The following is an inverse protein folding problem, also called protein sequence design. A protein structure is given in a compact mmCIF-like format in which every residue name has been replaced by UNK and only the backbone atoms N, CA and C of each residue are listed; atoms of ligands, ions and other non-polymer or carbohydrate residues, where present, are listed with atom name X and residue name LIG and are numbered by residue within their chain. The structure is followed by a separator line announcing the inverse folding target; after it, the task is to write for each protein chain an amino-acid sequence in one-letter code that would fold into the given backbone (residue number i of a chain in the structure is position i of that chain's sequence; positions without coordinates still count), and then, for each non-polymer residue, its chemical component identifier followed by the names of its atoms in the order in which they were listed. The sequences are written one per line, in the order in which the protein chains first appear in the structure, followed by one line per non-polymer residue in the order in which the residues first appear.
data_IF_699466724010
#
_entry.id   IF_699466724010
#
_cell.length_a   1.000
_cell.length_b   1.000
_cell.length_c   1.000
_cell.angle_alpha   90.00
_cell.angle_beta   90.00
_cell.angle_gamma   90.00
#
_symmetry.space_group_name_H-M   'P 1'
#
loop_
_entity.id
_entity.type
_entity.pdbx_description
1 polymer ?
#
# COMPACT_ATOMS: atom_id res chain seq x y z
N UNK A 1 60.06 34.60 -68.31
CA UNK A 1 58.18 34.07 -67.93
C UNK A 1 58.48 32.93 -66.89
N UNK A 2 58.87 33.08 -65.72
CA UNK A 2 58.71 31.77 -64.41
C UNK A 2 57.23 31.46 -64.38
N UNK A 3 57.56 29.99 -64.64
CA UNK A 3 55.97 28.87 -64.40
C UNK A 3 55.43 29.70 -63.44
N UNK A 4 54.41 29.22 -63.33
CA UNK A 4 53.77 29.43 -61.91
C UNK A 4 53.87 27.70 -60.97
N UNK A 5 53.78 27.42 -59.85
CA UNK A 5 53.76 26.40 -59.27
C UNK A 5 53.01 25.63 -59.23
N UNK A 6 53.04 23.95 -59.21
CA UNK A 6 52.01 23.40 -59.26
C UNK A 6 50.28 23.60 -58.45
N UNK A 7 49.51 24.19 -58.29
CA UNK A 7 48.65 24.31 -57.36
C UNK A 7 48.06 22.90 -56.84
N UNK A 8 48.16 23.23 -55.32
CA UNK A 8 47.93 21.68 -54.75
C UNK A 8 47.51 20.64 -55.04
N UNK A 9 47.67 19.59 -55.57
CA UNK A 9 46.67 18.39 -56.13
C UNK A 9 46.25 17.63 -54.69
N UNK A 10 45.11 17.51 -54.78
CA UNK A 10 44.25 16.42 -53.79
C UNK A 10 44.42 15.18 -53.95
N UNK A 11 45.17 14.40 -53.01
CA UNK A 11 45.10 12.95 -53.39
C UNK A 11 43.88 12.15 -52.86
N UNK A 12 43.70 10.81 -53.03
CA UNK A 12 42.77 10.48 -52.40
C UNK A 12 42.67 10.18 -51.52
N UNK A 13 44.13 9.80 -50.66
CA UNK A 13 44.38 9.53 -49.39
C UNK A 13 43.73 11.51 -48.47
N UNK A 14 43.83 12.11 -48.82
CA UNK A 14 43.94 13.58 -48.48
C UNK A 14 42.12 13.70 -48.34
N UNK A 15 41.57 13.15 -49.28
CA UNK A 15 40.04 13.48 -49.63
C UNK A 15 39.49 12.15 -48.79
N UNK A 16 40.13 11.27 -48.50
CA UNK A 16 39.49 10.20 -47.44
C UNK A 16 39.47 10.62 -46.20
N UNK A 17 40.59 11.40 -45.55
CA UNK A 17 41.24 11.67 -44.18
C UNK A 17 40.26 12.99 -43.98
N UNK A 18 40.14 14.09 -44.83
CA UNK A 18 39.37 15.07 -44.80
C UNK A 18 37.56 14.45 -44.54
N UNK A 19 37.23 13.54 -45.51
CA UNK A 19 35.72 13.19 -45.55
C UNK A 19 35.46 12.60 -44.23
N UNK A 20 36.81 11.42 -43.84
CA UNK A 20 36.70 10.62 -42.20
C UNK A 20 36.42 11.99 -41.33
N UNK A 21 37.40 13.61 -41.62
CA UNK A 21 37.05 14.35 -40.42
C UNK A 21 36.06 14.94 -40.26
N UNK A 22 35.27 15.35 -41.23
CA UNK A 22 33.59 16.13 -41.27
C UNK A 22 32.98 14.89 -41.23
N UNK A 23 33.08 13.41 -41.45
CA UNK A 23 32.37 12.62 -40.54
C UNK A 23 32.14 12.84 -39.35
N UNK A 24 33.05 12.51 -38.88
CA UNK A 24 33.90 12.64 -36.94
C UNK A 24 32.94 14.02 -36.65
N UNK A 25 33.26 15.13 -36.96
CA UNK A 25 32.72 16.15 -36.67
C UNK A 25 31.15 16.38 -36.57
N UNK A 26 30.69 15.85 -37.42
CA UNK A 26 29.03 15.68 -37.85
C UNK A 26 28.40 14.57 -37.21
N UNK A 27 29.00 13.83 -36.59
CA UNK A 27 28.56 12.85 -35.38
C UNK A 27 28.97 13.79 -34.09
N UNK A 28 30.18 14.30 -33.88
CA UNK A 28 29.89 14.60 -32.28
C UNK A 28 28.66 15.99 -32.56
N UNK A 29 29.00 16.79 -33.15
CA UNK A 29 27.52 17.74 -33.11
C UNK A 29 27.02 17.06 -33.19
N UNK A 30 26.02 16.28 -33.87
CA UNK A 30 24.83 15.44 -33.74
C UNK A 30 24.51 14.62 -32.07
N UNK A 31 25.82 14.10 -31.90
CA UNK A 31 26.08 13.46 -29.93
C UNK A 31 25.81 14.60 -29.23
N UNK A 32 26.46 15.70 -29.62
CA UNK A 32 26.13 16.95 -28.60
C UNK A 32 24.67 17.69 -28.50
N UNK A 33 23.99 17.81 -29.65
CA UNK A 33 23.14 18.31 -29.74
C UNK A 33 22.12 17.22 -29.23
N UNK A 34 22.07 16.09 -29.40
CA UNK A 34 20.98 14.92 -28.26
C UNK A 34 21.48 15.10 -27.39
N UNK A 35 22.73 15.21 -26.27
CA UNK A 35 23.16 15.83 -25.40
C UNK A 35 22.44 16.89 -24.51
N UNK A 36 22.77 17.97 -25.02
CA UNK A 36 21.97 18.78 -24.90
C UNK A 36 20.55 19.31 -24.97
N UNK A 37 19.99 18.69 -25.81
CA UNK A 37 18.17 18.58 -26.34
C UNK A 37 18.18 17.38 -24.77
N UNK A 38 18.69 16.12 -24.63
CA UNK A 38 17.82 15.53 -23.53
C UNK A 38 17.99 16.23 -22.34
N UNK A 39 19.49 16.94 -22.25
CA UNK A 39 19.44 17.24 -20.77
C UNK A 39 18.37 18.80 -20.63
N UNK A 40 18.15 19.57 -21.73
CA UNK A 40 17.03 20.91 -21.45
C UNK A 40 16.20 19.59 -21.08
N UNK A 41 14.99 18.69 -21.66
CA UNK A 41 14.32 18.09 -21.65
C UNK A 41 14.28 17.42 -20.35
N UNK A 42 14.93 17.04 -19.54
CA UNK A 42 15.33 16.22 -18.28
C UNK A 42 15.11 17.40 -16.96
N UNK A 43 15.61 18.89 -17.66
CA UNK A 43 15.47 19.85 -16.68
C UNK A 43 14.40 20.51 -16.34
N UNK A 44 13.57 20.46 -17.62
CA UNK A 44 12.02 20.91 -18.20
C UNK A 44 11.15 19.83 -17.06
N UNK A 45 11.45 18.60 -17.22
CA UNK A 45 10.54 17.65 -16.51
C UNK A 45 10.53 17.63 -15.19
N UNK A 46 11.98 17.82 -14.32
CA UNK A 46 11.98 17.65 -12.94
C UNK A 46 11.78 19.37 -12.57
N UNK A 47 11.50 20.41 -13.62
CA UNK A 47 10.82 21.35 -12.89
C UNK A 47 8.99 21.82 -13.10
N UNK A 48 8.79 21.05 -14.30
CA UNK A 48 7.57 21.01 -13.91
C UNK A 48 6.69 20.07 -12.62
N UNK A 49 7.65 18.62 -12.38
CA UNK A 49 7.56 18.09 -11.41
C UNK A 49 7.16 18.66 -9.87
N UNK A 50 8.25 19.79 -9.41
CA UNK A 50 8.90 20.66 -8.50
C UNK A 50 7.42 21.94 -8.52
N UNK A 51 7.28 22.29 -9.80
CA UNK A 51 5.95 23.10 -10.15
C UNK A 51 4.45 22.59 -9.20
N UNK A 52 4.62 21.56 -9.43
CA UNK A 52 3.42 20.75 -8.85
C UNK A 52 3.52 20.45 -7.67
N UNK A 53 4.92 20.85 -6.74
CA UNK A 53 5.01 20.41 -5.29
C UNK A 53 5.32 18.82 -5.16
N UNK A 54 5.83 17.67 -6.26
CA UNK A 54 5.88 16.71 -6.32
C UNK A 54 7.50 16.67 -6.07
N UNK A 55 7.77 15.78 -5.35
CA UNK A 55 9.70 15.70 -4.92
C UNK A 55 10.21 14.69 -6.15
N UNK A 56 11.41 15.24 -6.28
CA UNK A 56 12.14 14.83 -7.67
C UNK A 56 13.48 14.00 -6.71
N UNK A 57 13.81 14.36 -6.05
CA UNK A 57 15.00 13.52 -5.04
C UNK A 57 14.66 13.34 -3.38
N UNK A 58 15.90 12.76 -3.15
CA UNK A 58 15.41 12.12 -1.38
C UNK A 58 15.54 12.90 -0.82
N UNK A 59 16.18 14.55 -0.91
CA UNK A 59 15.89 15.56 -0.30
C UNK A 59 14.77 16.47 -0.11
N UNK A 60 14.40 16.47 -1.75
CA UNK A 60 12.77 16.86 -1.26
C UNK A 60 12.03 15.89 -1.10
N UNK A 61 11.99 14.60 -0.97
CA UNK A 61 11.34 13.45 -0.51
C UNK A 61 10.98 13.60 0.78
N UNK A 62 12.10 13.86 1.56
CA UNK A 62 12.38 14.13 3.23
C UNK A 62 11.44 15.16 3.34
N UNK A 63 11.07 16.11 2.55
CA UNK A 63 10.32 17.47 2.81
C UNK A 63 9.02 17.34 2.34
N UNK A 64 8.44 16.35 1.73
CA UNK A 64 7.31 15.89 0.96
C UNK A 64 6.60 15.09 2.01
N UNK A 65 7.77 13.91 3.01
CA UNK A 65 7.13 13.59 3.72
C UNK A 65 6.97 14.36 5.19
N UNK A 66 6.00 14.70 5.54
CA UNK A 66 5.93 15.37 6.54
C UNK A 66 4.48 15.59 7.23
N UNK A 67 4.46 16.00 8.96
CA UNK A 67 3.33 15.61 9.42
C UNK A 67 2.45 17.18 8.41
N UNK A 68 1.08 16.92 7.77
CA UNK A 68 0.41 18.88 7.55
C UNK A 68 0.24 19.22 8.13
N UNK A 69 0.16 20.62 8.12
CA UNK A 69 -0.09 22.26 9.54
C UNK A 69 -1.34 21.64 10.12
N UNK A 70 -1.87 21.80 10.75
CA UNK A 70 -2.79 21.59 11.95
C UNK A 70 -3.53 20.46 12.36
N UNK A 71 -2.78 19.30 11.65
CA UNK A 71 -2.98 17.83 12.27
C UNK A 71 -1.97 17.24 13.43
N UNK A 72 -2.58 16.74 14.04
CA UNK A 72 -1.87 16.33 15.54
C UNK A 72 -0.61 15.47 15.09
N UNK A 73 0.55 15.77 15.66
CA UNK A 73 1.77 14.97 15.12
C UNK A 73 1.71 13.65 15.95
N UNK A 74 1.44 12.62 16.09
CA UNK A 74 1.94 11.42 17.12
C UNK A 74 2.99 10.84 16.84
N UNK A 75 3.88 11.25 16.40
CA UNK A 75 5.23 10.37 15.80
C UNK A 75 5.73 10.25 17.55
N UNK A 76 5.79 10.95 18.28
CA UNK A 76 6.53 10.45 19.34
C UNK A 76 5.79 9.38 20.49
N UNK A 77 4.74 9.36 20.33
CA UNK A 77 3.75 8.17 20.83
C UNK A 77 3.93 6.82 19.74
N UNK A 78 3.51 6.68 18.94
CA UNK A 78 4.10 5.92 17.85
C UNK A 78 5.47 4.93 18.26
N UNK A 79 6.66 6.28 17.82
CA UNK A 79 7.70 5.41 17.99
C UNK A 79 8.33 4.90 19.32
N UNK A 80 7.46 5.42 20.13
CA UNK A 80 7.89 4.61 21.85
C UNK A 80 7.62 3.96 21.85
N UNK A 81 6.28 3.42 21.44
CA UNK A 81 5.43 2.23 21.94
C UNK A 81 5.97 1.03 21.06
N UNK A 82 7.02 1.89 19.68
CA UNK A 82 7.37 0.69 18.66
C UNK A 82 8.85 0.22 19.27
N UNK A 83 9.62 1.19 19.66
CA UNK A 83 10.65 0.82 20.09
C UNK A 83 10.99 0.21 21.54
N UNK A 84 9.71 0.28 22.31
CA UNK A 84 9.57 -0.36 23.22
C UNK A 84 9.33 -2.10 23.31
N UNK A 85 8.43 -2.41 22.41
CA UNK A 85 7.75 -3.50 21.84
C UNK A 85 9.17 -4.12 21.34
N UNK A 86 9.43 -3.48 20.44
CA UNK A 86 10.73 -4.68 19.85
C UNK A 86 12.27 -4.08 20.18
N UNK A 87 12.22 -3.68 21.35
CA UNK A 87 13.39 -3.89 22.47
C UNK A 87 13.03 -5.14 23.33
N UNK A 88 12.74 -6.12 22.67
CA UNK A 88 12.51 -7.16 23.30
C UNK A 88 13.43 -8.55 24.08
N UNK A 89 13.97 -8.66 25.02
CA UNK A 89 14.70 -9.65 25.26
C UNK A 89 14.70 -10.82 24.60
N UNK A 90 16.14 -11.40 24.09
CA UNK A 90 15.98 -13.07 23.71
C UNK A 90 15.07 -13.87 24.71
N UNK A 91 15.42 -13.83 26.01
CA UNK A 91 14.09 -15.22 26.45
C UNK A 91 12.73 -14.31 26.23
N UNK A 92 12.30 -13.28 25.89
CA UNK A 92 11.05 -12.93 25.59
C UNK A 92 10.55 -13.33 24.45
N UNK A 93 11.36 -13.07 23.34
CA UNK A 93 10.89 -13.78 21.72
C UNK A 93 11.65 -15.19 21.81
N UNK A 94 11.56 -15.69 23.04
CA UNK A 94 11.28 -17.31 22.61
C UNK A 94 10.02 -18.11 23.75
N UNK A 95 9.75 -17.21 24.39
CA UNK A 95 8.02 -16.62 25.13
C UNK A 95 6.88 -16.18 23.94
N UNK A 96 7.77 -15.38 22.99
CA UNK A 96 6.76 -15.01 21.89
C UNK A 96 6.74 -16.48 20.98
N UNK A 97 7.66 -17.00 20.84
CA UNK A 97 7.23 -17.95 19.53
C UNK A 97 6.80 -18.83 19.95
N UNK A 98 6.28 -19.61 21.40
CA UNK A 98 5.34 -20.49 21.62
C UNK A 98 3.99 -20.34 21.24
N UNK A 99 3.82 -18.88 21.37
CA UNK A 99 2.42 -18.21 21.24
C UNK A 99 1.79 -17.79 20.00
N UNK A 100 0.24 -17.69 19.96
CA UNK A 100 -0.36 -17.69 18.55
C UNK A 100 -0.25 -16.66 18.22
N UNK A 101 -0.54 -16.17 17.01
CA UNK A 101 -0.34 -14.79 16.52
C UNK A 101 1.10 -13.67 16.49
N UNK A 102 1.45 -13.78 17.94
CA UNK A 102 3.27 -13.34 17.82
C UNK A 102 4.04 -14.18 17.77
N UNK A 103 4.26 -15.73 17.50
CA UNK A 103 4.86 -16.71 17.19
C UNK A 103 4.76 -17.63 16.46
N UNK A 104 4.76 -18.82 16.58
CA UNK A 104 4.55 -20.19 15.51
C UNK A 104 3.58 -20.97 16.85
N UNK A 105 3.01 -20.71 18.14
CA UNK A 105 2.41 -21.30 18.55
C UNK A 105 0.83 -22.05 17.94
N UNK A 106 0.55 -23.00 18.88
CA UNK A 106 -0.75 -23.73 18.09
C UNK A 106 -2.38 -22.82 17.45
N UNK A 107 -2.44 -22.74 16.30
CA UNK A 107 -3.41 -22.17 15.67
C UNK A 107 -4.12 -23.25 15.14
N UNK A 108 -5.85 -23.17 14.81
CA UNK A 108 -6.13 -21.71 15.06
C UNK A 108 -6.56 -21.56 16.85
N UNK A 109 -6.79 -19.98 16.96
CA UNK A 109 -7.26 -20.16 18.45
C UNK A 109 -8.07 -20.72 18.85
N UNK A 110 -8.58 -21.21 20.02
CA UNK A 110 -10.04 -21.61 20.04
C UNK A 110 -10.76 -20.84 20.55
N UNK A 111 -12.25 -20.79 19.99
CA UNK A 111 -13.68 -19.78 19.99
C UNK A 111 -13.46 -19.37 21.81
N UNK A 112 -14.00 -18.06 21.94
CA UNK A 112 -14.66 -18.07 23.54
C UNK A 112 -15.68 -19.35 23.82
N UNK A 113 -15.52 -18.98 24.97
CA UNK A 113 -16.08 -20.70 25.35
C UNK A 113 -15.93 -21.60 25.19
N UNK A 114 -14.40 -21.81 25.24
CA UNK A 114 -13.76 -23.18 24.88
C UNK A 114 -12.66 -23.43 25.20
N UNK A 115 -11.59 -23.97 25.60
CA UNK A 115 -10.37 -24.34 26.67
C UNK A 115 -9.30 -23.71 25.86
N UNK A 116 -8.76 -22.43 26.20
CA UNK A 116 -7.32 -22.04 25.72
C UNK A 116 -6.34 -22.56 26.11
N UNK A 117 -5.23 -23.28 26.09
CA UNK A 117 -4.34 -23.86 27.28
C UNK A 117 -3.27 -22.81 27.21
N UNK A 118 -3.19 -22.10 26.75
CA UNK A 118 -2.17 -21.18 26.51
C UNK A 118 -2.79 -19.67 26.86
N UNK A 119 -3.80 -19.62 27.51
CA UNK A 119 -4.24 -18.34 27.71
C UNK A 119 -3.57 -17.70 28.97
N UNK A 120 -2.97 -18.49 30.21
CA UNK A 120 -2.69 -17.72 31.05
C UNK A 120 -1.25 -17.17 30.57
N UNK A 121 -0.54 -17.92 29.66
CA UNK A 121 0.45 -17.81 29.34
C UNK A 121 0.62 -16.47 28.57
N UNK A 122 -0.49 -16.42 27.72
CA UNK A 122 -0.74 -15.13 26.75
C UNK A 122 -0.83 -13.76 27.66
N UNK A 123 -1.96 -13.84 28.91
CA UNK A 123 -2.14 -13.17 29.73
C UNK A 123 -0.45 -12.30 30.43
N UNK A 124 0.10 -13.31 30.93
CA UNK A 124 1.29 -13.27 31.44
C UNK A 124 2.57 -12.54 30.49
N UNK A 125 2.77 -12.72 29.14
CA UNK A 125 2.89 -11.43 28.31
C UNK A 125 2.54 -10.60 28.16
N UNK A 126 1.12 -10.18 27.91
CA UNK A 126 0.12 -9.11 27.28
C UNK A 126 0.92 -8.08 29.16
N UNK A 127 0.66 -8.82 30.04
CA UNK A 127 0.99 -7.71 30.88
C UNK A 127 2.28 -7.15 30.81
N UNK A 128 3.50 -7.64 30.43
CA UNK A 128 4.62 -7.00 30.27
C UNK A 128 4.75 -5.56 29.66
N UNK A 129 3.21 -5.86 28.62
CA UNK A 129 3.52 -4.67 27.26
C UNK A 129 2.30 -4.01 28.02
N UNK A 130 1.28 -4.09 28.66
CA UNK A 130 -0.07 -3.34 29.16
C UNK A 130 0.22 -1.34 28.79
N UNK A 131 1.28 -1.23 29.51
CA UNK A 131 1.54 0.33 29.36
C UNK A 131 1.21 0.49 27.76
N UNK A 132 2.18 -0.03 26.96
CA UNK A 132 2.27 0.36 25.07
C UNK A 132 0.95 -0.23 24.59
N UNK A 133 -0.01 -1.06 24.95
CA UNK A 133 -1.77 -1.67 24.59
C UNK A 133 -2.11 -0.30 24.92
N UNK A 134 -1.94 0.65 26.50
CA UNK A 134 -3.08 1.48 26.75
C UNK A 134 -2.69 2.69 26.23
N UNK A 135 -1.32 2.56 25.58
CA UNK A 135 -0.30 4.16 25.14
C UNK A 135 -1.28 4.01 23.65
N UNK A 136 -1.40 2.66 22.88
CA UNK A 136 -1.85 2.83 21.70
C UNK A 136 -3.25 2.81 21.59
N UNK A 137 -4.34 2.72 22.75
CA UNK A 137 -5.59 2.74 22.93
C UNK A 137 -6.18 4.26 23.04
N UNK A 138 -5.02 4.62 23.91
CA UNK A 138 -5.34 6.17 24.12
C UNK A 138 -5.55 7.20 22.53
N UNK A 139 -4.64 6.95 21.41
CA UNK A 139 -4.78 7.08 20.68
C UNK A 139 -5.78 7.73 19.28
N UNK A 140 -6.81 6.47 20.24
CA UNK A 140 -7.78 6.32 19.14
C UNK A 140 -9.07 7.33 18.99
N UNK A 141 -9.21 8.28 17.89
CA UNK A 141 -9.67 9.36 17.68
C UNK A 141 -9.04 10.17 17.76
N UNK A 142 -7.92 10.58 18.15
CA UNK A 142 -7.01 11.53 18.32
C UNK A 142 -7.35 12.21 16.50
N UNK A 143 -7.11 11.05 15.40
CA UNK A 143 -6.87 11.26 14.28
C UNK A 143 -5.59 12.54 13.73
N UNK A 144 -4.31 12.01 14.61
CA UNK A 144 -3.20 12.51 13.87
C UNK A 144 -2.47 12.03 13.11
N UNK A 145 -1.36 12.17 12.55
CA UNK A 145 -0.38 11.72 11.72
C UNK A 145 0.98 11.33 11.80
N UNK A 146 1.31 10.22 11.92
CA UNK A 146 3.02 9.90 12.50
C UNK A 146 3.96 10.29 10.95
N UNK A 147 5.13 10.70 11.69
CA UNK A 147 6.12 10.57 10.60
C UNK A 147 7.45 9.62 11.28
N UNK A 148 7.77 8.96 10.81
CA UNK A 148 8.89 7.78 11.01
C UNK A 148 10.00 8.60 10.20
N UNK A 149 11.26 8.57 11.33
CA UNK A 149 12.53 9.04 10.82
C UNK A 149 13.07 7.79 9.88
N UNK A 150 12.76 8.12 7.84
CA UNK A 150 12.99 7.48 7.28
C UNK A 150 14.04 8.50 6.90
N UNK A 151 15.55 8.04 6.52
CA UNK A 151 16.76 8.48 5.77
C UNK A 151 16.63 7.79 4.29
N UNK A 152 15.95 8.58 3.38
CA UNK A 152 15.74 8.56 2.10
C UNK A 152 16.89 8.76 1.05
N UNK A 153 17.94 9.32 1.51
CA UNK A 153 19.54 9.76 0.99
C UNK A 153 19.89 8.13 0.64
N UNK A 154 19.36 6.87 1.20
CA UNK A 154 20.10 5.60 0.59
C UNK A 154 19.16 5.65 -0.82
N UNK A 155 18.35 6.03 -1.14
CA UNK A 155 17.97 5.84 -2.75
C UNK A 155 17.41 4.37 -2.74
N UNK A 156 17.06 3.69 -3.42
CA UNK A 156 16.07 2.45 -3.42
C UNK A 156 16.73 1.33 -2.16
N UNK A 157 17.84 2.07 -1.41
CA UNK A 157 18.60 0.91 -0.56
C UNK A 157 17.91 1.32 0.94
N UNK A 158 17.08 2.34 0.82
CA UNK A 158 16.24 2.89 1.96
C UNK A 158 15.40 1.89 2.72
N UNK A 159 16.20 1.93 4.00
CA UNK A 159 16.18 0.61 5.01
C UNK A 159 14.54 1.45 5.82
N UNK A 160 13.69 0.43 5.39
CA UNK A 160 12.10 0.91 6.62
C UNK A 160 12.03 -0.06 7.46
N UNK A 161 12.79 -0.01 8.68
CA UNK A 161 12.63 -0.64 10.20
C UNK A 161 11.44 -0.58 10.36
N UNK A 162 10.26 0.40 10.70
CA UNK A 162 9.29 0.46 11.36
C UNK A 162 8.52 -0.49 11.02
N UNK A 163 8.36 -1.12 9.56
CA UNK A 163 7.34 -1.54 8.53
C UNK A 163 7.36 -3.24 9.12
N UNK A 164 8.40 -3.37 9.56
CA UNK A 164 8.06 -5.14 10.68
C UNK A 164 7.80 -4.83 11.89
N UNK A 165 8.35 -3.59 12.45
CA UNK A 165 8.32 -3.79 13.59
C UNK A 165 6.62 -2.91 14.39
N UNK A 166 6.00 -2.16 13.49
CA UNK A 166 4.74 -1.77 13.89
C UNK A 166 3.86 -3.22 13.50
N UNK A 167 3.70 -4.05 12.68
CA UNK A 167 3.00 -5.63 12.77
C UNK A 167 3.23 -6.29 14.32
N UNK A 168 4.35 -6.05 15.06
CA UNK A 168 4.53 -6.86 16.28
C UNK A 168 3.67 -5.78 17.14
N UNK A 169 3.02 -4.65 17.24
CA UNK A 169 2.03 -3.78 17.81
C UNK A 169 0.74 -4.40 17.59
N UNK A 170 0.81 -4.30 15.96
CA UNK A 170 -0.71 -5.21 15.33
C UNK A 170 -1.28 -6.37 16.52
N UNK A 171 0.22 -7.19 16.43
CA UNK A 171 -0.02 -9.17 16.63
C UNK A 171 -0.15 -8.69 18.12
N UNK A 172 0.12 -8.10 19.42
CA UNK A 172 -0.34 -7.65 20.16
C UNK A 172 -1.43 -7.49 20.59
N UNK A 173 -1.98 -6.01 20.20
CA UNK A 173 -3.21 -6.06 19.77
C UNK A 173 -3.98 -6.82 19.66
N UNK A 174 -4.09 -7.98 18.26
CA UNK A 174 -4.80 -8.81 18.14
C UNK A 174 -5.33 -9.66 19.22
N UNK A 175 -3.94 -10.68 19.80
CA UNK A 175 -4.24 -11.12 20.77
C UNK A 175 -4.60 -10.90 22.03
N UNK A 176 -4.83 -9.41 22.67
CA UNK A 176 -5.58 -9.04 23.26
C UNK A 176 -6.62 -8.94 23.40
N UNK A 177 -6.75 -8.71 22.05
CA UNK A 177 -8.63 -8.60 21.73
C UNK A 177 -9.00 -9.79 21.43
N UNK A 178 -8.34 -10.73 21.28
CA UNK A 178 -8.88 -12.17 21.59
C UNK A 178 -8.83 -13.13 23.06
N UNK A 179 -8.06 -12.82 24.03
CA UNK A 179 -7.92 -12.86 25.36
C UNK A 179 -9.04 -12.19 25.77
N UNK A 180 -9.14 -10.70 25.44
CA UNK A 180 -10.58 -9.73 25.87
C UNK A 180 -12.32 -10.60 25.75
N UNK A 181 -11.84 -11.13 24.71
CA UNK A 181 -13.58 -11.93 24.23
C UNK A 181 -13.11 -12.92 24.91
N UNK A 182 -12.30 -13.92 25.19
CA UNK A 182 -12.31 -14.92 25.81
C UNK A 182 -12.61 -15.03 27.66
N UNK A 183 -12.44 -13.94 28.28
CA UNK A 183 -12.82 -13.12 29.53
C UNK A 183 -13.90 -12.88 29.41
N UNK A 184 -15.03 -12.33 28.24
CA UNK A 184 -16.09 -11.44 28.36
C UNK A 184 -15.90 -10.07 28.56
N UNK A 185 -14.61 -9.38 27.95
CA UNK A 185 -14.34 -7.96 28.36
C UNK A 185 -14.59 -7.28 26.97
N UNK A 186 -16.02 -7.30 26.25
CA UNK A 186 -16.65 -6.92 24.94
C UNK A 186 -15.44 -5.25 24.73
N UNK A 187 -15.58 -4.47 26.10
CA UNK A 187 -15.47 -3.11 25.77
C UNK A 187 -13.47 -2.70 25.70
N UNK A 188 -12.68 -3.73 26.05
CA UNK A 188 -11.53 -4.19 25.58
C UNK A 188 -11.38 -4.63 24.56
N UNK A 189 -11.79 -5.38 24.54
CA UNK A 189 -11.80 -6.34 22.15
C UNK A 189 -12.33 -5.34 21.58
N UNK A 190 -13.32 -4.27 21.70
CA UNK A 190 -13.45 -2.81 20.87
C UNK A 190 -12.56 -2.04 20.99
N UNK A 191 -11.40 -1.66 22.18
CA UNK A 191 -10.54 -0.98 22.04
C UNK A 191 -9.52 -0.97 21.28
N UNK A 192 -9.22 -2.62 21.32
CA UNK A 192 -8.16 -3.21 20.62
C UNK A 192 -8.22 -3.07 19.06
N UNK A 193 -9.34 -3.51 18.80
CA UNK A 193 -9.68 -3.50 17.45
C UNK A 193 -9.65 -1.95 16.71
N UNK A 194 -10.51 -1.23 17.30
CA UNK A 194 -10.02 0.46 17.31
C UNK A 194 -8.38 0.95 16.60
N UNK A 195 -7.84 0.19 17.97
CA UNK A 195 -6.16 0.59 17.94
C UNK A 195 -5.34 0.04 16.98
N UNK A 196 -6.06 -0.83 16.20
CA UNK A 196 -5.30 -2.21 15.32
C UNK A 196 -5.20 -1.01 14.05
N UNK A 197 -6.86 -0.59 13.71
CA UNK A 197 -7.19 0.50 12.99
C UNK A 197 -6.53 1.75 12.61
N UNK A 198 -6.03 2.06 14.47
CA UNK A 198 -5.50 3.40 14.68
C UNK A 198 -3.68 3.42 14.12
N UNK A 199 -3.16 2.63 14.49
CA UNK A 199 -1.78 1.90 14.16
C UNK A 199 -1.80 1.69 12.88
N UNK A 200 -2.66 1.15 11.91
CA UNK A 200 -2.44 0.74 10.46
C UNK A 200 -2.27 2.46 9.79
N UNK A 201 -3.31 3.25 9.89
CA UNK A 201 -3.28 4.81 9.77
C UNK A 201 -1.41 5.55 10.41
N UNK A 202 -1.45 5.27 11.01
CA UNK A 202 0.55 5.64 11.23
C UNK A 202 1.10 5.89 9.87
N UNK A 203 0.80 4.56 8.81
CA UNK A 203 1.21 4.75 7.68
C UNK A 203 0.77 5.32 6.79
N UNK A 204 0.10 6.28 7.39
CA UNK A 204 -0.96 7.11 6.06
C UNK A 204 -0.24 8.48 5.93
N UNK A 205 0.33 8.49 4.81
CA UNK A 205 0.90 9.63 3.92
C UNK A 205 2.62 9.13 3.95
N UNK A 206 3.13 7.51 4.39
CA UNK A 206 4.03 7.12 3.98
C UNK A 206 4.27 7.01 2.50
N UNK A 207 5.14 7.60 1.99
CA UNK A 207 5.76 8.11 0.50
C UNK A 207 6.19 6.87 -0.26
N UNK A 208 6.18 5.78 0.37
CA UNK A 208 6.76 4.42 -0.10
C UNK A 208 5.48 3.10 -0.40
N UNK A 209 5.44 2.38 -1.65
CA UNK A 209 4.81 1.48 -1.95
C UNK A 209 4.93 0.08 -0.69
N UNK A 210 5.72 -0.43 -0.14
CA UNK A 210 5.83 -1.06 0.66
C UNK A 210 5.30 -0.89 1.84
N UNK A 211 4.93 0.74 2.24
CA UNK A 211 5.09 0.85 3.53
C UNK A 211 2.88 1.09 3.19
N UNK A 212 2.61 1.35 2.22
CA UNK A 212 1.36 1.14 1.75
C UNK A 212 0.53 -0.04 1.80
N UNK A 213 1.63 -1.31 1.37
CA UNK A 213 1.58 -3.11 1.63
C UNK A 213 1.70 -3.14 3.07
N UNK A 214 2.22 -2.51 3.83
CA UNK A 214 2.10 -3.00 5.47
C UNK A 214 0.92 -2.24 6.31
N UNK A 215 0.21 -0.96 5.58
CA UNK A 215 -1.11 -0.80 6.42
C UNK A 215 -1.85 -1.32 5.69
N UNK A 216 -2.48 -1.54 4.69
CA UNK A 216 -3.29 -3.20 4.00
C UNK A 216 -3.35 -4.08 4.84
N UNK A 217 -2.21 -4.90 5.15
CA UNK A 217 -1.97 -5.78 5.79
C UNK A 217 -2.39 -5.79 7.43
N UNK A 218 -2.17 -4.81 7.88
CA UNK A 218 -2.49 -4.38 9.23
C UNK A 218 -3.92 -4.08 9.37
N UNK A 219 -4.51 -3.68 8.58
CA UNK A 219 -5.56 -3.10 8.38
C UNK A 219 -6.57 -4.48 7.81
N UNK A 220 -6.01 -5.72 7.47
CA UNK A 220 -7.30 -6.37 6.76
C UNK A 220 -6.51 -7.78 8.10
N UNK A 221 -5.66 -7.67 8.99
CA UNK A 221 -5.88 -8.16 10.31
C UNK A 221 -7.11 -8.02 11.30
N UNK A 222 -7.08 -6.30 11.52
CA UNK A 222 -7.89 -5.56 12.19
C UNK A 222 -9.65 -6.14 11.44
N UNK A 223 -9.29 -6.34 10.06
CA UNK A 223 -11.12 -6.68 9.57
C UNK A 223 -11.59 -8.19 10.31
N UNK A 224 -10.46 -9.26 10.01
CA UNK A 224 -10.43 -10.41 10.33
C UNK A 224 -10.71 -10.72 11.35
N UNK A 225 -10.02 -9.81 12.18
CA UNK A 225 -10.49 -9.82 13.66
C UNK A 225 -11.77 -9.74 14.23
N UNK A 226 -12.44 -8.44 13.48
CA UNK A 226 -14.13 -8.26 13.15
C UNK A 226 -14.55 -9.44 13.18
N UNK A 227 -14.56 -9.85 12.14
CA UNK A 227 -15.54 -11.23 11.82
C UNK A 227 -15.13 -12.06 12.56
N UNK A 228 -14.56 -12.44 13.13
CA UNK A 228 -14.18 -13.65 13.92
C UNK A 228 -14.82 -13.23 15.64
N UNK A 229 -14.53 -12.16 15.71
CA UNK A 229 -14.71 -11.59 17.25
C UNK A 229 -16.24 -11.16 17.05
N UNK A 230 -16.76 -11.16 16.04
CA UNK A 230 -18.46 -10.27 16.26
C UNK A 230 -19.16 -11.28 16.46
N UNK A 231 -19.13 -12.63 16.45
CA UNK A 231 -20.27 -13.50 16.69
C UNK A 231 -20.34 -14.05 18.72
N UNK A 232 -19.00 -13.58 19.28
CA UNK A 232 -18.43 -13.61 20.61
C UNK A 232 -18.32 -12.63 21.29
N UNK A 233 -18.68 -10.86 20.53
CA UNK A 233 -18.81 -10.15 21.67
C UNK A 233 -19.68 -9.33 21.46
N UNK A 234 -20.55 -9.39 22.39
CA UNK A 234 -21.84 -8.22 22.55
C UNK A 234 -21.97 -7.13 22.42
N UNK A 235 -21.50 -6.39 21.56
CA UNK A 235 -21.20 -5.12 21.27
C UNK A 235 -22.23 -4.47 20.60
N UNK A 236 -22.86 -3.28 21.13
CA UNK A 236 -24.50 -2.63 21.39
C UNK A 236 -24.00 -1.79 19.69
N UNK A 237 -25.14 -1.15 19.25
CA UNK A 237 -25.18 -0.33 17.90
C UNK A 237 -24.04 0.83 18.09
N UNK A 238 -23.68 1.52 19.04
CA UNK A 238 -23.16 2.39 19.18
C UNK A 238 -21.85 2.03 19.03
N UNK A 239 -21.31 0.80 19.57
CA UNK A 239 -19.95 -0.02 19.61
C UNK A 239 -19.66 -0.24 18.13
N UNK A 240 -20.32 -0.77 17.33
CA UNK A 240 -20.41 -1.31 16.33
C UNK A 240 -20.33 -0.10 14.60
N UNK A 241 -21.10 1.25 15.63
CA UNK A 241 -20.47 2.38 14.90
C UNK A 241 -19.51 2.70 15.02
N UNK A 242 -18.86 2.84 15.99
CA UNK A 242 -17.75 3.13 16.47
C UNK A 242 -16.34 2.32 15.61
N UNK A 243 -16.31 1.10 15.11
CA UNK A 243 -15.99 0.05 14.71
C UNK A 243 -15.80 0.35 13.20
N UNK A 244 -17.44 1.08 13.00
CA UNK A 244 -17.05 1.61 11.18
C UNK A 244 -15.98 2.45 10.82
N UNK A 245 -16.68 3.46 12.15
CA UNK A 245 -15.82 4.90 11.79
C UNK A 245 -14.09 4.70 12.00
N UNK A 246 -13.75 3.57 12.70
CA UNK A 246 -12.12 3.54 12.61
C UNK A 246 -12.06 2.62 11.12
N UNK A 247 -12.47 1.58 11.20
CA UNK A 247 -12.44 0.93 9.86
C UNK A 247 -12.08 1.78 8.65
N UNK A 248 -13.37 2.80 8.64
CA UNK A 248 -13.89 3.27 6.99
C UNK A 248 -12.51 4.75 6.87
N UNK A 249 -11.84 5.03 7.72
CA UNK A 249 -10.90 6.40 8.06
C UNK A 249 -9.59 6.32 7.04
N UNK A 250 -9.50 4.84 6.16
CA UNK A 250 -8.44 4.53 5.51
C UNK A 250 -8.56 4.35 4.01
N UNK A 251 -7.80 5.11 3.04
CA UNK A 251 -8.32 5.69 1.95
C UNK A 251 -7.17 4.99 1.21
N UNK A 252 -7.23 4.01 0.55
CA UNK A 252 -6.23 3.10 0.33
C UNK A 252 -5.31 3.60 -1.30
N UNK A 253 -6.92 4.31 -2.05
CA UNK A 253 -6.23 4.83 -3.34
C UNK A 253 -5.49 6.03 -3.59
N UNK A 254 -5.98 6.83 -2.54
CA UNK A 254 -4.95 8.29 -2.62
C UNK A 254 -3.86 7.93 -2.18
N UNK A 255 -3.50 7.28 -0.99
CA UNK A 255 -2.64 6.77 -0.39
C UNK A 255 -1.46 6.06 -1.17
N UNK A 256 -1.79 5.12 -1.88
CA UNK A 256 -1.11 4.32 -3.02
C UNK A 256 -0.54 5.12 -3.96
N UNK A 257 -1.73 6.59 -4.43
CA UNK A 257 -0.92 7.15 -5.36
C UNK A 257 -0.31 8.13 -5.00
N UNK A 258 -0.30 8.64 -3.68
CA UNK A 258 1.04 9.50 -2.88
C UNK A 258 2.11 8.96 -2.56
N UNK A 259 2.15 7.42 -2.54
CA UNK A 259 3.40 6.50 -2.51
C UNK A 259 4.08 6.34 -3.97
N UNK A 260 3.23 6.25 -4.94
CA UNK A 260 4.09 6.46 -6.37
C UNK A 260 4.87 7.82 -6.87
N UNK A 261 4.50 9.17 -6.03
CA UNK A 261 5.56 10.00 -6.40
C UNK A 261 6.74 9.83 -5.46
N UNK A 262 6.81 9.47 -3.88
CA UNK A 262 7.75 8.97 -3.41
C UNK A 262 8.50 8.18 -4.35
N UNK A 263 8.26 7.11 -4.63
CA UNK A 263 9.20 5.95 -5.34
C UNK A 263 9.61 6.03 -6.48
N UNK A 264 8.79 7.19 -7.03
CA UNK A 264 9.41 8.12 -8.11
C UNK A 264 10.73 9.11 -7.94
N UNK A 265 10.80 9.62 -6.36
CA UNK A 265 12.06 10.57 -6.50
C UNK A 265 13.21 9.58 -5.79
N UNK A 266 12.92 8.22 -5.13
CA UNK A 266 14.18 7.13 -4.64
C UNK A 266 14.52 6.92 -6.09
N UNK A 267 13.72 6.78 -6.99
CA UNK A 267 14.23 5.57 -8.40
C UNK A 267 15.16 7.15 -9.29
N UNK A 268 14.75 8.07 -9.22
CA UNK A 268 15.61 9.09 -9.79
C UNK A 268 16.82 9.16 -9.07
N UNK A 269 16.50 9.79 -7.44
CA UNK A 269 17.53 9.69 -6.66
C UNK A 269 18.86 8.46 -6.66
N UNK A 270 18.35 7.04 -6.98
CA UNK A 270 19.36 6.18 -7.54
C UNK A 270 19.64 6.46 -9.15
N UNK A 271 19.32 6.83 -10.26
CA UNK A 271 19.54 7.03 -10.99
C UNK A 271 20.66 8.06 -11.34
N UNK A 272 20.65 9.22 -10.71
CA UNK A 272 21.61 10.38 -10.54
C UNK A 272 22.84 10.09 -9.96
N UNK A 273 22.65 8.87 -9.42
CA UNK A 273 24.20 8.31 -9.50
C UNK A 273 25.26 7.29 -10.41
N UNK A 274 24.80 7.66 -11.24
CA UNK A 274 24.86 6.79 -12.17
C UNK A 274 26.06 7.78 -13.03
N UNK A 275 27.44 7.29 -12.91
CA UNK A 275 28.62 7.64 -13.38
C UNK A 275 28.70 8.19 -15.45
N UNK A 276 28.24 7.53 -16.01
CA UNK A 276 28.16 7.76 -17.39
C UNK A 276 26.69 8.62 -17.68
N UNK A 277 27.51 10.16 -18.05
CA UNK A 277 26.09 10.86 -18.64
C UNK A 277 24.77 10.34 -19.43
N UNK A 278 25.52 9.83 -20.63
CA UNK A 278 24.21 9.86 -21.15
C UNK A 278 23.11 8.31 -20.83
N UNK A 279 23.81 7.69 -20.08
CA UNK A 279 23.10 6.30 -19.49
C UNK A 279 22.47 7.06 -18.52
N UNK A 280 22.87 8.02 -17.42
CA UNK A 280 22.11 8.27 -16.87
C UNK A 280 20.82 9.35 -16.99
N UNK A 281 21.04 10.21 -17.98
CA UNK A 281 20.34 10.95 -18.19
C UNK A 281 19.01 9.85 -19.42
N UNK A 282 19.45 9.45 -20.08
CA UNK A 282 18.44 8.71 -20.40
C UNK A 282 17.26 7.84 -19.52
N UNK A 283 18.15 7.09 -18.50
CA UNK A 283 17.44 6.28 -17.19
C UNK A 283 16.43 7.45 -16.56
N UNK A 284 16.62 8.40 -16.53
CA UNK A 284 15.60 9.31 -15.44
C UNK A 284 14.85 9.73 -16.26
N UNK A 285 14.84 10.03 -17.64
CA UNK A 285 13.94 10.50 -18.42
C UNK A 285 12.77 9.19 -18.20
N UNK A 286 13.70 8.05 -18.91
CA UNK A 286 12.43 6.24 -18.75
C UNK A 286 12.05 6.71 -17.52
N UNK A 287 12.38 6.93 -16.43
CA UNK A 287 11.97 6.71 -15.00
C UNK A 287 10.67 7.77 -14.77
N UNK A 288 10.43 8.95 -15.39
CA UNK A 288 9.22 9.97 -15.59
C UNK A 288 8.77 9.30 -16.71
N UNK A 289 9.11 9.28 -17.59
CA UNK A 289 8.06 8.83 -18.56
C UNK A 289 7.16 7.12 -17.97
N UNK A 290 7.77 6.74 -16.92
CA UNK A 290 7.13 5.41 -16.64
C UNK A 290 6.09 5.90 -15.28
N UNK A 291 6.67 6.85 -14.58
CA UNK A 291 5.78 7.76 -13.24
C UNK A 291 5.03 8.18 -14.04
N UNK A 292 4.82 8.99 -15.08
CA UNK A 292 3.82 9.89 -15.49
C UNK A 292 2.67 9.05 -15.91
N UNK A 293 2.87 7.88 -15.77
CA UNK A 293 1.33 6.88 -16.03
C UNK A 293 0.56 6.59 -14.47
N UNK A 294 1.54 6.95 -13.42
CA UNK A 294 1.32 6.37 -12.07
C UNK A 294 0.15 7.58 -11.51
N UNK A 295 0.47 8.79 -12.43
CA UNK A 295 -0.15 9.72 -11.76
C UNK A 295 -1.85 9.90 -12.00
N UNK A 296 -1.99 9.48 -13.16
CA UNK A 296 -3.78 9.14 -14.33
C UNK A 296 -3.85 7.85 -13.73
N UNK A 297 -3.00 6.63 -13.13
CA UNK A 297 -3.48 5.14 -13.29
C UNK A 297 -4.05 5.20 -11.89
N UNK A 298 -4.46 5.85 -11.05
CA UNK A 298 -5.19 5.58 -10.06
C UNK A 298 -6.18 6.86 -10.04
N UNK A 299 -6.81 7.25 -11.02
CA UNK A 299 -7.74 8.05 -11.42
C UNK A 299 -8.93 7.28 -12.31
N UNK A 300 -10.09 7.41 -12.27
CA UNK A 300 -11.13 7.03 -13.04
C UNK A 300 -12.10 6.15 -11.90
N UNK A 301 -12.66 5.16 -13.02
CA UNK A 301 -13.21 3.92 -12.13
C UNK A 301 -12.43 3.31 -12.23
N UNK A 302 -12.81 1.99 -11.53
CA UNK A 302 -12.03 0.76 -11.44
C UNK A 302 -11.68 -0.22 -12.35
N UNK A 303 -12.96 -0.14 -13.56
CA UNK A 303 -12.76 -0.83 -14.74
C UNK A 303 -11.30 0.13 -15.60
N UNK A 304 -11.45 1.56 -15.43
CA UNK A 304 -10.60 2.71 -16.36
C UNK A 304 -9.26 1.56 -15.61
N UNK A 305 -8.77 1.93 -13.87
CA UNK A 305 -7.66 1.69 -13.43
C UNK A 305 -7.10 0.45 -13.63
N UNK A 306 -7.77 -0.67 -13.85
CA UNK A 306 -7.53 -2.16 -14.27
C UNK A 306 -7.13 -2.56 -15.97
N UNK A 307 -7.34 -1.64 -16.72
CA UNK A 307 -6.95 -1.45 -17.91
C UNK A 307 -5.75 -0.64 -18.08
N UNK A 308 -5.36 0.80 -17.48
CA UNK A 308 -4.53 1.30 -17.01
C UNK A 308 -2.87 0.66 -16.56
N UNK A 309 -3.49 0.03 -15.75
CA UNK A 309 -2.21 -1.15 -15.24
C UNK A 309 -2.45 -2.19 -15.99
N UNK A 310 -2.80 -3.15 -16.95
CA UNK A 310 -2.34 -3.77 -17.88
C UNK A 310 -1.61 -3.60 -19.15
N UNK A 311 -2.49 -2.05 -19.35
CA UNK A 311 -1.48 -1.03 -20.70
C UNK A 311 -0.08 -0.84 -21.09
N UNK A 312 0.26 -0.40 -19.02
CA UNK A 312 1.19 -0.04 -18.70
C UNK A 312 2.12 -1.40 -18.99
N UNK A 313 2.21 -2.46 -18.12
CA UNK A 313 2.64 -4.19 -18.20
C UNK A 313 2.81 -4.02 -19.72
N UNK A 314 2.23 -4.26 -20.43
CA UNK A 314 2.06 -4.51 -21.65
C UNK A 314 2.80 -3.70 -22.54
N UNK A 315 3.36 -2.33 -22.16
CA UNK A 315 4.06 -0.99 -22.66
C UNK A 315 5.44 -1.54 -22.43
N UNK A 316 5.71 -1.96 -21.15
CA UNK A 316 6.47 -2.30 -20.20
C UNK A 316 7.50 -3.67 -20.92
N UNK A 317 6.40 -4.33 -21.24
CA UNK A 317 6.95 -5.73 -21.91
C UNK A 317 7.34 -5.89 -22.80
N UNK A 318 7.28 -5.03 -23.80
CA UNK A 318 7.39 -4.26 -25.25
C UNK A 318 8.61 -3.48 -25.09
N UNK A 319 9.24 -2.28 -24.38
CA UNK A 319 10.29 -1.51 -23.75
C UNK A 319 11.30 -2.52 -23.73
N UNK A 320 10.88 -3.73 -22.74
CA UNK A 320 12.06 -4.97 -22.46
C UNK A 320 12.13 -6.03 -23.61
N UNK A 321 11.00 -6.46 -24.70
CA UNK A 321 11.59 -7.10 -25.45
C UNK A 321 11.90 -6.75 -26.52
N UNK A 322 11.87 -5.30 -27.04
CA UNK A 322 12.28 -4.83 -28.18
C UNK A 322 13.93 -4.84 -28.57
N UNK A 323 13.72 -5.66 -29.39
CA UNK A 323 15.01 -5.71 -30.50
C UNK A 323 15.62 -4.42 -31.12
N UNK A 324 14.75 -3.31 -31.24
CA UNK A 324 15.15 -2.30 -32.32
C UNK A 324 16.21 -1.31 -32.27
N UNK A 325 16.60 -1.01 -30.42
CA UNK A 325 17.57 -0.22 -29.99
C UNK A 325 18.88 -0.89 -29.82
N UNK A 326 19.43 -0.55 -31.00
CA UNK A 326 21.09 -1.04 -30.80
C UNK A 326 21.75 -1.27 -30.07
N UNK A 327 21.33 0.14 -29.38
CA UNK A 327 22.15 0.61 -27.74
C UNK A 327 21.34 1.04 -26.74
N UNK A 328 20.85 0.20 -25.84
CA UNK A 328 19.73 0.11 -25.14
C UNK A 328 20.31 0.97 -23.58
N UNK A 329 20.22 2.11 -23.67
CA UNK A 329 20.54 3.25 -22.77
C UNK A 329 19.72 3.39 -21.46
N UNK A 330 18.29 2.99 -21.35
CA UNK A 330 17.33 2.80 -20.09
C UNK A 330 17.27 1.46 -19.31
N UNK A 331 18.05 0.78 -19.31
CA UNK A 331 18.13 -0.74 -18.60
C UNK A 331 17.75 -0.70 -17.10
N UNK A 332 18.74 0.37 -16.73
CA UNK A 332 18.11 -0.15 -15.40
C UNK A 332 16.64 0.62 -14.59
N UNK A 333 16.48 2.08 -15.27
CA UNK A 333 15.13 2.29 -15.40
C UNK A 333 13.92 1.44 -15.58
N UNK A 334 14.14 0.51 -16.47
CA UNK A 334 13.77 -0.74 -16.45
C UNK A 334 13.57 -1.66 -16.06
N UNK A 335 14.27 -1.67 -14.97
CA UNK A 335 14.24 -3.02 -13.60
C UNK A 335 13.87 -2.16 -12.87
N UNK A 336 14.19 -0.94 -12.56
CA UNK A 336 12.97 -0.41 -11.32
C UNK A 336 11.91 0.53 -12.05
N UNK A 337 10.97 -0.74 -12.75
CA UNK A 337 10.13 0.13 -12.99
C UNK A 337 8.69 -0.42 -12.28
N UNK A 338 8.04 0.64 -11.14
CA UNK A 338 7.10 0.41 -10.48
C UNK A 338 5.91 -0.78 -11.08
N UNK A 339 5.46 -1.42 -9.98
CA UNK A 339 4.65 -2.52 -10.20
C UNK A 339 2.98 -1.91 -10.05
N UNK A 340 2.32 -1.29 -11.38
CA UNK A 340 1.52 -0.36 -11.43
C UNK A 340 0.19 -1.32 -10.97
N UNK A 341 0.42 -2.51 -12.17
CA UNK A 341 -0.40 -3.18 -11.72
C UNK A 341 -0.94 -3.98 -10.85
N UNK A 342 -0.12 -4.57 -9.97
CA UNK A 342 -0.07 -4.95 -8.42
C UNK A 342 -0.73 -4.16 -7.29
N UNK A 343 -0.69 -2.90 -8.05
CA UNK A 343 -0.49 -1.48 -6.32
C UNK A 343 -1.78 -1.41 -7.20
N UNK A 344 -2.61 -1.69 -7.72
CA UNK A 344 -4.54 -1.37 -8.34
C UNK A 344 -5.04 -2.57 -8.12
N UNK A 345 -4.47 -3.55 -8.04
CA UNK A 345 -5.08 -5.07 -7.64
C UNK A 345 -4.95 -4.92 -6.00
N UNK A 346 -4.14 -4.59 -5.73
CA UNK A 346 -3.99 -4.39 -3.69
C UNK A 346 -5.14 -3.30 -3.53
N UNK A 347 -5.10 -2.36 -3.82
CA UNK A 347 -5.73 -1.01 -3.21
C UNK A 347 -7.45 -1.59 -3.77
N UNK A 348 -7.41 -2.36 -4.92
CA UNK A 348 -8.67 -2.78 -5.49
C UNK A 348 -8.98 -4.07 -4.04
N UNK A 349 -8.25 -5.03 -3.62
CA UNK A 349 -8.95 -5.74 -2.49
C UNK A 349 -8.78 -5.34 -1.42
N UNK A 350 -7.90 -4.20 -1.00
CA UNK A 350 -8.13 -3.86 0.27
C UNK A 350 -9.17 -3.28 0.39
N UNK A 351 -9.57 -2.22 -0.90
CA UNK A 351 -10.64 -1.74 -0.46
C UNK A 351 -12.11 -2.35 -0.29
N UNK A 352 -12.24 -3.53 -1.00
CA UNK A 352 -13.25 -4.65 -1.43
C UNK A 352 -13.46 -5.15 -0.35
N UNK A 353 -12.18 -5.57 0.52
CA UNK A 353 -12.26 -6.21 2.82
C UNK A 353 -12.88 -4.94 3.39
N UNK A 354 -12.15 -3.64 3.12
CA UNK A 354 -13.07 -2.96 4.01
C UNK A 354 -14.59 -2.42 3.79
N UNK A 355 -14.58 -2.57 2.42
CA UNK A 355 -16.28 -2.35 2.17
C UNK A 355 -17.22 -3.52 2.53
N UNK A 356 -16.97 -5.08 2.14
CA UNK A 356 -16.90 -6.30 3.04
C UNK A 356 -17.52 -6.40 4.44
N UNK A 357 -16.37 -5.87 4.87
CA UNK A 357 -16.87 -6.01 6.76
C UNK A 357 -17.85 -4.88 6.95
N UNK A 358 -17.18 -3.48 6.24
CA UNK A 358 -18.46 -2.83 6.18
C UNK A 358 -19.79 -2.95 6.67
N UNK A 359 -19.89 -2.94 5.34
CA UNK A 359 -21.90 -3.96 5.08
C UNK A 359 -21.93 -5.03 6.31
N UNK A 360 -21.12 -5.64 6.47
CA UNK A 360 -21.29 -6.87 7.55
C UNK A 360 -21.54 -6.23 9.14
N UNK A 361 -20.77 -5.09 9.25
CA UNK A 361 -21.22 -4.51 10.85
C UNK A 361 -22.49 -3.74 10.48
N UNK A 362 -23.07 -3.07 9.46
CA UNK A 362 -23.97 -2.33 8.70
C UNK A 362 -25.32 -3.38 9.15
N UNK A 363 -25.54 -4.91 8.87
CA UNK A 363 -26.17 -5.53 8.70
C UNK A 363 -26.26 -6.22 10.10
N UNK A 364 -25.53 -6.17 11.03
CA UNK A 364 -25.21 -6.72 12.58
C UNK A 364 -26.09 -5.44 12.98
N UNK A 365 -25.52 -4.22 12.98
CA UNK A 365 -26.39 -2.94 13.20
C UNK A 365 -27.87 -3.01 12.75
N UNK A 366 -28.21 -3.43 11.89
CA UNK A 366 -29.95 -3.29 11.04
C UNK A 366 -30.08 -4.78 12.06
N UNK A 367 -29.68 -5.81 12.28
CA UNK A 367 -30.40 -6.64 13.25
C UNK A 367 -30.61 -6.46 14.99
N UNK A 368 -29.55 -5.30 15.33
CA UNK A 368 -29.80 -5.03 16.18
C UNK A 368 -31.36 -4.04 16.56
N UNK A 369 -31.23 -3.17 15.49
CA UNK A 369 -32.59 -2.15 15.90
C UNK A 369 -34.05 -3.06 15.06
N UNK A 370 -34.03 -3.72 13.98
CA UNK A 370 -34.99 -4.71 13.32
C UNK A 370 -35.14 -5.99 13.80
N UNK A 371 -34.38 -6.95 14.91
CA UNK A 371 -34.36 -8.02 15.20
C UNK A 371 -34.09 -9.00 13.72
N UNK A 372 -33.70 -8.50 12.70
CA UNK A 372 -33.33 -9.67 11.64
C UNK A 372 -32.44 -9.22 10.86
N UNK A 373 -31.87 -9.90 10.18
CA UNK A 373 -30.92 -9.43 9.00
C UNK A 373 -31.42 -8.98 8.08
N UNK A 374 -31.00 -7.86 7.07
CA UNK A 374 -31.72 -7.20 6.43
C UNK A 374 -31.91 -7.93 4.86
N UNK A 375 -32.91 -8.10 4.19
CA UNK A 375 -33.28 -8.57 3.04
C UNK A 375 -32.27 -8.80 2.05
N UNK A 376 -32.05 -7.54 1.47
CA UNK A 376 -30.77 -6.92 0.71
C UNK A 376 -30.17 -5.96 1.31
N UNK A 377 -28.87 -5.48 0.33
CA UNK A 377 -27.91 -4.86 1.07
C UNK A 377 -29.04 -3.47 0.82
N UNK A 378 -29.63 -3.12 -0.03
CA UNK A 378 -30.44 -1.82 -0.39
C UNK A 378 -31.00 -1.46 0.84
N UNK A 379 -31.52 -2.35 2.01
CA UNK A 379 -31.97 -1.83 3.18
C UNK A 379 -31.06 -1.29 3.82
N UNK A 380 -29.95 -1.08 3.64
CA UNK A 380 -28.73 -0.53 4.69
C UNK A 380 -28.72 0.94 3.76
N UNK A 381 -29.30 1.85 4.80
CA UNK A 381 -29.24 3.27 4.31
C UNK A 381 -27.65 3.84 4.68
N UNK A 382 -27.84 5.10 5.06
CA UNK A 382 -26.31 5.91 5.44
C UNK A 382 -26.03 6.32 5.96
N UNK A 383 -27.04 6.21 7.30
CA UNK A 383 -26.57 5.87 8.76
C UNK A 383 -25.86 4.69 9.68
N UNK A 384 -26.24 3.54 8.50
CA UNK A 384 -26.28 2.16 9.26
C UNK A 384 -24.60 1.90 8.52
N UNK A 385 -24.57 2.35 7.19
CA UNK A 385 -23.19 2.56 6.24
C UNK A 385 -22.20 3.22 7.20
N UNK A 386 -22.07 4.16 8.09
CA UNK A 386 -21.53 5.73 8.42
C UNK A 386 -21.35 6.40 6.82
N UNK A 387 -21.83 6.20 6.05
CA UNK A 387 -21.64 6.92 4.63
C UNK A 387 -21.93 8.31 5.04
N UNK A 388 -21.04 9.25 4.26
CA UNK A 388 -21.04 10.80 4.11
C UNK A 388 -21.94 11.37 3.64
N UNK A 389 -22.31 10.37 2.94
CA UNK A 389 -23.30 10.89 1.56
C UNK A 389 -24.44 9.71 0.81
N UNK A 390 -25.48 9.94 0.35
CA UNK A 390 -26.43 9.49 -0.53
C UNK A 390 -25.89 8.56 -1.51
N UNK A 391 -24.81 9.13 -2.29
CA UNK A 391 -23.81 8.48 -3.42
C UNK A 391 -23.35 8.13 -3.01
N UNK A 392 -22.79 6.98 -2.25
CA UNK A 392 -21.82 6.13 -1.60
C UNK A 392 -21.41 5.39 -2.46
N UNK A 393 -20.58 4.68 -2.33
CA UNK A 393 -19.81 3.68 -3.10
C UNK A 393 -19.44 2.40 -2.39
N UNK A 394 -19.71 2.49 -0.91
CA UNK A 394 -19.68 1.95 0.34
C UNK A 394 -19.93 0.42 -0.28
N UNK A 395 -21.16 -0.19 -1.29
CA UNK A 395 -21.32 -1.03 -1.23
C UNK A 395 -20.79 -1.75 -2.62
N UNK A 396 -20.23 -0.77 -3.56
CA UNK A 396 -19.44 -0.84 -4.98
C UNK A 396 -18.97 -1.92 -4.39
N UNK A 397 -18.80 -3.09 -5.70
CA UNK A 397 -17.48 -3.79 -6.18
C UNK A 397 -16.77 -3.31 -6.13
N UNK A 398 -15.41 -3.19 -6.21
CA UNK A 398 -14.15 -2.83 -7.10
C UNK A 398 -13.74 -3.56 -8.16
N UNK A 399 -13.87 -4.90 -8.26
CA UNK A 399 -13.41 -6.20 -9.23
C UNK A 399 -14.37 -5.89 -10.57
N UNK A 400 -16.01 -5.30 -10.20
CA UNK A 400 -17.12 -5.23 -11.99
C UNK A 400 -17.84 -3.73 -11.45
N UNK A 401 -17.58 -3.25 -10.40
CA UNK A 401 -18.50 -2.12 -10.36
C UNK A 401 -20.16 -2.19 -9.99
N UNK A 402 -20.25 -3.77 -9.87
CA UNK A 402 -21.38 -3.94 -9.19
C UNK A 402 -21.88 -3.96 -8.02
N UNK A 403 -22.85 -3.76 -7.58
CA UNK A 403 -23.30 -4.13 -6.28
C UNK A 403 -21.99 -5.23 -5.58
N UNK A 404 -21.88 -4.70 -4.26
CA UNK A 404 -21.39 -6.60 -3.24
C UNK A 404 -22.56 -7.27 -3.39
N UNK A 405 -22.30 -8.65 -3.59
CA UNK A 405 -22.91 -9.80 -3.48
C UNK A 405 -23.65 -10.12 -1.99
N UNK A 406 -25.31 -10.36 -1.98
CA UNK A 406 -25.54 -10.96 -0.41
C UNK A 406 -25.96 -12.11 -0.39
N UNK A 407 -25.79 -12.87 0.67
CA UNK A 407 -26.56 -14.08 0.10
C UNK A 407 -27.04 -14.45 1.61
N UNK A 408 -28.11 -14.89 1.87
CA UNK A 408 -28.85 -14.98 3.07
C UNK A 408 -28.99 -16.30 3.20
N UNK A 409 -28.78 -17.57 3.47
CA UNK A 409 -28.99 -19.10 4.06
C UNK A 409 -29.75 -19.18 5.51
N UNK A 410 -29.88 -20.28 5.74
CA UNK A 410 -31.06 -20.68 6.79
C UNK A 410 -30.27 -20.36 7.94
N UNK A 411 -28.98 -20.39 8.16
CA UNK A 411 -27.99 -20.37 9.77
C UNK A 411 -27.02 -19.04 9.84
N UNK A 412 -26.93 -18.41 8.37
CA UNK A 412 -25.73 -17.22 8.26
C UNK A 412 -26.22 -16.46 7.02
N UNK A 413 -25.72 -15.11 7.21
CA UNK A 413 -25.46 -14.21 6.06
C UNK A 413 -24.14 -14.17 5.44
N UNK A 414 -24.15 -13.89 3.81
CA UNK A 414 -22.94 -13.91 3.43
C UNK A 414 -22.65 -12.32 2.91
N UNK A 415 -21.70 -11.12 3.01
CA UNK A 415 -21.62 -10.26 2.28
C UNK A 415 -20.42 -10.67 1.49
N UNK A 416 -19.89 -10.21 0.20
CA UNK A 416 -18.60 -10.67 -0.48
C UNK A 416 -18.66 -10.08 -1.99
N UNK A 417 -17.27 -9.73 -1.93
CA UNK A 417 -17.01 -9.58 -3.48
C UNK A 417 -16.26 -10.66 -4.13
N UNK A 418 -16.22 -10.42 -5.52
CA UNK A 418 -15.89 -11.82 -6.84
C UNK A 418 -14.21 -11.59 -6.60
N UNK A 419 -13.61 -10.76 -5.78
CA UNK A 419 -12.46 -10.23 -6.22
C UNK A 419 -11.57 -10.48 -7.10
N UNK A 420 -10.05 -11.10 -7.03
CA UNK A 420 -9.19 -10.56 -8.54
C UNK A 420 -9.21 -11.71 -9.75
N UNK A 421 -9.89 -12.84 -9.09
CA UNK A 421 -10.15 -13.44 -11.01
C UNK A 421 -11.66 -12.99 -11.33
N UNK A 422 -12.41 -12.56 -10.84
CA UNK A 422 -13.30 -11.70 -11.27
C UNK A 422 -14.63 -12.65 -11.67
N UNK A 423 -14.53 -13.96 -10.87
CA UNK A 423 -15.36 -15.17 -11.41
C UNK A 423 -16.31 -14.90 -9.69
N UNK A 424 -17.30 -14.83 -9.91
CA UNK A 424 -18.85 -15.13 -8.47
C UNK A 424 -18.61 -16.54 -8.38
N UNK A 425 -18.29 -16.90 -7.17
CA UNK A 425 -17.74 -18.26 -6.51
C UNK A 425 -18.76 -18.55 -5.64
N UNK A 426 -19.87 -17.34 -5.30
CA UNK A 426 -20.70 -17.78 -4.16
C UNK A 426 -20.56 -17.57 -3.73
N UNK A 427 -19.18 -16.73 -2.73
CA UNK A 427 -19.15 -16.64 -1.71
C UNK A 427 -18.11 -17.27 -0.94
N UNK A 428 -17.36 -18.32 -1.44
CA UNK A 428 -16.09 -19.08 -1.06
C UNK A 428 -15.60 -17.95 -0.16
N UNK A 429 -15.44 -17.32 0.94
CA UNK A 429 -14.58 -16.72 1.47
C UNK A 429 -14.22 -17.22 2.71
N UNK A 430 -13.67 -18.23 3.10
CA UNK A 430 -13.38 -19.24 4.19
C UNK A 430 -12.03 -19.48 3.29
N UNK A 431 -10.64 -19.96 4.02
CA UNK A 431 -9.69 -20.02 3.74
C UNK A 431 -9.89 -21.95 4.49
N UNK A 432 -9.81 -23.04 3.30
CA UNK A 432 -9.81 -24.78 3.61
C UNK A 432 -8.14 -24.87 4.38
N UNK A 433 -8.18 -25.35 5.55
CA UNK A 433 -7.10 -25.95 6.07
C UNK A 433 -6.09 -26.58 5.06
N UNK A 434 -6.42 -27.44 3.88
CA UNK A 434 -6.07 -28.21 2.82
C UNK A 434 -6.36 -27.56 1.42
N UNK A 435 -7.11 -26.71 1.30
CA UNK A 435 -7.67 -25.78 0.20
C UNK A 435 -6.79 -24.64 -0.90
N UNK A 436 -7.15 -24.98 -1.33
CA UNK A 436 -6.82 -22.93 -2.37
C UNK A 436 -7.89 -22.36 -1.17
N UNK A 437 -6.84 -21.43 -1.63
CA UNK A 437 -6.85 -19.92 -1.07
C UNK A 437 -8.29 -19.21 -1.57
N UNK A 438 -9.24 -18.68 -0.66
CA UNK A 438 -10.51 -18.18 -1.07
C UNK A 438 -10.14 -17.73 -2.31
N UNK A 439 -11.30 -17.84 -3.13
CA UNK A 439 -11.25 -16.69 -4.57
C UNK A 439 -12.22 -15.70 -4.46
N UNK A 440 -13.49 -15.63 -3.73
CA UNK A 440 -13.73 -14.42 -3.43
C UNK A 440 -13.68 -13.63 -2.11
N UNK A 441 -14.15 -12.89 -1.51
CA UNK A 441 -12.97 -11.78 -0.61
C UNK A 441 -14.80 -11.62 0.17
N UNK A 442 -14.63 -11.89 1.58
CA UNK A 442 -15.74 -11.42 2.58
C UNK A 442 -16.06 -11.60 3.34
N UNK A 443 -17.02 -11.25 4.29
CA UNK A 443 -18.21 -11.96 5.54
C UNK A 443 -19.23 -13.02 5.52
N UNK A 444 -18.62 -13.96 6.31
CA UNK A 444 -20.16 -14.94 6.83
C UNK A 444 -20.26 -14.50 8.40
N UNK A 445 -21.55 -13.92 8.71
CA UNK A 445 -21.72 -13.75 9.53
C UNK A 445 -22.92 -15.14 10.17
N UNK A 446 -22.92 -15.46 11.49
CA UNK A 446 -23.83 -16.33 12.14
C UNK A 446 -25.38 -15.38 12.16
N UNK A 447 -26.12 -16.04 11.86
CA UNK A 447 -27.83 -15.63 11.79
C UNK A 447 -28.59 -15.51 13.42
#
# INVERSE_FOLDING_TARGET
MEAPSPKSSWTPGKLLIVGIGVLLIGTFAIFGFLWYFSHARLKADLADLRAEGLPTDAVELANYHNVPVGVPDTTGVWVGIIDTVTATSQDQVDIMMELPIVGEGPTPIPPPGTEWAQLDAVEELLANFEPELQAARAEVGVNGQTQFPIDFSQGIRTLLPYTQEIRQVARLLLLDAKVAAHRGDDARALQDLRAIFTLSDTLRGEPLLISQLVRGAIHADGCEAIIDLMPHCNWSDDDLAALQSSLRAANFREEMAHAMHGERALYLTELSRMRLGPLRLRNMQTAIELFDYTDDAFDGSWTEMFQKGDEFNEKLNERRSGTSNLIRLDTAALQLAPGIKTAIQFVATATARQRCVNAGIAASRYRLQKKQFPDSLADLNEELLGAPSPSSTELIDPFDENPLRYRQEETRIIIYSIGLDRIDNGGDCESKEDGPDPTDLGIVLPK
#
